data_IF_863457603457
#
_entry.id   IF_863457603457
#
_cell.length_a   1.000
_cell.length_b   1.000
_cell.length_c   1.000
_cell.angle_alpha   90.00
_cell.angle_beta   90.00
_cell.angle_gamma   90.00
#
_symmetry.space_group_name_H-M   'P 1'
#
loop_
_entity.id
_entity.type
_entity.pdbx_description
1 polymer ?
#
# COMPACT_ATOMS: atom_id res chain seq x y z
N UNK A 1 -67.94 39.03 39.43
CA UNK A 1 -66.85 38.34 40.41
C UNK A 1 -65.42 38.59 39.70
N UNK A 2 -65.20 40.21 40.00
CA UNK A 2 -64.44 40.42 40.69
C UNK A 2 -63.00 39.90 41.48
N UNK A 3 -61.96 40.26 41.18
CA UNK A 3 -61.22 41.54 41.51
C UNK A 3 -59.77 41.45 41.23
N UNK A 4 -59.17 41.81 40.15
CA UNK A 4 -58.08 43.15 40.27
C UNK A 4 -57.35 42.88 41.66
N UNK A 5 -55.97 43.03 41.61
CA UNK A 5 -54.87 43.87 40.79
C UNK A 5 -53.57 44.02 40.94
N UNK A 6 -52.50 44.69 39.81
CA UNK A 6 -51.54 45.26 40.04
C UNK A 6 -50.45 45.85 40.61
N UNK A 7 -49.21 45.89 40.59
CA UNK A 7 -48.54 47.05 40.08
C UNK A 7 -47.91 47.64 41.62
N UNK A 8 -46.71 48.23 41.33
CA UNK A 8 -45.22 48.39 40.36
C UNK A 8 -44.43 49.41 41.87
N UNK A 9 -43.12 49.29 40.97
CA UNK A 9 -42.58 50.79 41.23
C UNK A 9 -41.02 49.54 41.78
N UNK A 10 -39.73 50.52 40.87
CA UNK A 10 -39.12 51.64 40.64
C UNK A 10 -38.62 51.87 41.74
N UNK A 11 -37.54 52.80 42.16
CA UNK A 11 -35.89 52.72 41.32
C UNK A 11 -34.81 53.14 41.94
N UNK A 12 -34.15 53.47 42.22
CA UNK A 12 -32.64 54.01 42.42
C UNK A 12 -32.61 54.49 44.04
N UNK A 13 -30.91 54.75 44.40
CA UNK A 13 -30.04 55.47 43.69
C UNK A 13 -28.91 54.86 44.98
N UNK A 14 -27.57 55.43 44.12
CA UNK A 14 -26.13 55.66 44.69
C UNK A 14 -25.37 54.49 45.88
N UNK A 15 -24.25 54.05 45.26
CA UNK A 15 -22.75 55.04 45.57
C UNK A 15 -22.05 54.52 46.81
N UNK A 16 -20.84 54.62 47.14
CA UNK A 16 -19.88 54.38 46.25
C UNK A 16 -18.36 53.71 47.06
N UNK A 17 -17.89 53.19 45.95
CA UNK A 17 -16.05 53.02 46.07
C UNK A 17 -15.47 51.86 47.09
N UNK A 18 -14.94 51.18 46.82
CA UNK A 18 -13.46 50.39 47.25
C UNK A 18 -12.64 49.21 46.61
N UNK A 19 -12.38 49.58 45.57
CA UNK A 19 -10.76 48.86 45.64
C UNK A 19 -10.24 47.84 45.86
N UNK A 20 -9.95 46.54 45.07
CA UNK A 20 -9.09 45.91 44.96
C UNK A 20 -8.28 45.52 43.99
N UNK A 21 -6.98 45.59 43.67
CA UNK A 21 -6.64 45.36 42.06
C UNK A 21 -6.05 43.92 42.77
N UNK A 22 -6.05 43.07 41.47
CA UNK A 22 -5.41 41.92 41.42
C UNK A 22 -4.89 41.78 39.59
N UNK A 23 -4.18 42.25 38.96
CA UNK A 23 -3.63 41.66 37.69
C UNK A 23 -2.82 40.27 38.16
N UNK A 24 -3.53 39.26 37.70
CA UNK A 24 -3.09 38.35 37.07
C UNK A 24 -2.62 38.35 35.82
N UNK A 25 -1.28 38.15 35.83
CA UNK A 25 -1.17 38.33 34.47
C UNK A 25 -0.89 36.85 34.11
N UNK A 26 -2.32 36.47 33.22
CA UNK A 26 -2.69 35.14 32.43
C UNK A 26 -1.38 35.01 30.95
N UNK A 27 -0.35 34.23 30.76
CA UNK A 27 0.21 34.43 30.21
C UNK A 27 -1.17 33.93 28.68
N UNK A 28 -1.23 34.96 27.82
CA UNK A 28 -1.41 34.79 26.54
C UNK A 28 -0.94 33.56 26.11
N UNK A 29 -1.39 32.31 26.07
CA UNK A 29 -0.98 31.29 25.33
C UNK A 29 -1.12 31.69 23.83
N UNK A 30 -0.62 32.43 23.27
CA UNK A 30 -0.19 32.36 22.04
C UNK A 30 -0.98 30.91 21.09
N UNK A 31 -2.02 30.59 20.80
CA UNK A 31 -2.46 29.42 20.30
C UNK A 31 -2.11 29.78 19.01
N UNK A 32 -0.73 28.83 18.96
CA UNK A 32 -0.30 28.14 17.61
C UNK A 32 -1.45 27.86 16.60
N UNK A 33 -1.96 28.47 16.01
CA UNK A 33 -3.17 28.49 14.97
C UNK A 33 -2.47 27.17 14.29
N UNK A 34 -3.45 26.04 14.85
CA UNK A 34 -3.04 24.39 14.20
C UNK A 34 -3.61 24.55 13.03
N UNK A 35 -3.21 24.27 12.18
CA UNK A 35 -3.36 24.24 10.99
C UNK A 35 -4.81 23.20 10.34
N UNK A 36 -5.45 23.66 11.16
CA UNK A 36 -7.03 23.07 10.91
C UNK A 36 -7.17 22.93 9.65
N UNK A 37 -6.45 22.34 8.08
CA UNK A 37 -7.00 21.86 7.10
C UNK A 37 -8.04 20.59 7.28
N UNK A 38 -9.13 20.70 6.83
CA UNK A 38 -10.40 18.99 6.99
C UNK A 38 -9.36 18.46 6.26
N UNK A 39 -9.98 17.18 6.11
CA UNK A 39 -9.64 15.94 5.83
C UNK A 39 -9.91 15.91 3.93
N UNK A 40 -9.06 15.50 3.50
CA UNK A 40 -9.02 15.36 1.80
C UNK A 40 -10.44 14.19 1.83
N UNK A 41 -10.97 14.92 0.77
CA UNK A 41 -11.93 13.73 0.31
C UNK A 41 -11.25 13.10 -1.12
N UNK A 42 -11.01 12.01 -1.31
CA UNK A 42 -10.02 11.01 -2.71
C UNK A 42 -11.81 10.45 -3.14
N UNK A 43 -12.12 10.55 -3.95
CA UNK A 43 -13.25 10.28 -4.63
C UNK A 43 -12.95 8.33 -5.37
N UNK A 44 -11.63 8.37 -5.48
CA UNK A 44 -11.22 7.14 -6.43
C UNK A 44 -9.55 6.90 -5.62
N UNK A 45 -9.45 5.47 -5.94
CA UNK A 45 -8.13 5.59 -5.69
C UNK A 45 -8.04 4.71 -7.32
N UNK A 46 -6.37 4.98 -7.79
CA UNK A 46 -5.71 4.45 -8.85
C UNK A 46 -4.47 3.88 -8.42
N UNK A 47 -4.27 2.53 -8.80
CA UNK A 47 -3.24 1.26 -7.56
C UNK A 47 -2.72 0.97 -8.60
N UNK A 48 -0.85 1.01 -8.93
CA UNK A 48 -0.21 0.98 -9.46
C UNK A 48 0.83 0.22 -8.51
N UNK A 49 1.32 -1.71 -9.03
CA UNK A 49 2.26 -2.62 -7.67
C UNK A 49 2.51 -3.64 -8.44
N UNK A 50 2.95 -4.17 -7.16
CA UNK A 50 2.97 -5.58 -7.68
C UNK A 50 2.27 -6.60 -6.53
N UNK A 51 2.56 -7.89 -6.02
CA UNK A 51 1.87 -8.88 -5.48
C UNK A 51 1.40 -8.16 -4.32
N UNK A 52 2.18 -7.39 -3.14
CA UNK A 52 1.89 -6.08 -2.32
C UNK A 52 0.34 -5.89 -2.13
N UNK A 53 0.01 -4.91 -3.30
CA UNK A 53 -0.97 -4.48 -3.91
C UNK A 53 -2.18 -5.02 -4.61
N UNK A 54 -1.56 -6.63 -5.73
CA UNK A 54 -2.60 -7.11 -6.46
C UNK A 54 -3.63 -7.74 -5.98
N UNK A 55 -5.18 -6.72 -6.77
CA UNK A 55 -6.36 -7.39 -6.00
C UNK A 55 -6.79 -8.73 -6.92
N UNK A 56 -6.27 -8.96 -7.93
CA UNK A 56 -6.75 -10.35 -8.91
C UNK A 56 -5.99 -9.80 -10.62
N UNK A 57 -5.39 -8.90 -10.68
CA UNK A 57 -4.57 -8.76 -11.89
C UNK A 57 -3.99 -9.99 -12.58
N UNK A 58 -2.80 -10.64 -11.55
CA UNK A 58 -2.43 -11.94 -11.91
C UNK A 58 -3.48 -13.33 -12.05
N UNK A 59 -4.39 -12.83 -11.16
CA UNK A 59 -5.25 -14.36 -10.89
C UNK A 59 -6.35 -13.95 -12.26
N UNK A 60 -6.41 -12.82 -13.13
CA UNK A 60 -7.05 -12.73 -14.47
C UNK A 60 -6.74 -13.44 -15.30
N UNK A 61 -4.82 -13.58 -15.47
CA UNK A 61 -4.51 -13.56 -17.06
C UNK A 61 -3.65 -15.11 -16.62
N UNK A 62 -3.59 -15.49 -15.18
CA UNK A 62 -2.72 -16.38 -15.42
C UNK A 62 -3.57 -17.49 -14.23
N UNK A 63 -4.57 -17.72 -13.81
CA UNK A 63 -5.73 -18.65 -13.12
C UNK A 63 -5.43 -17.95 -11.37
N UNK A 64 -6.18 -18.03 -10.84
CA UNK A 64 -6.38 -18.16 -9.38
C UNK A 64 -4.97 -18.36 -8.47
N UNK A 65 -5.19 -17.26 -7.77
CA UNK A 65 -4.11 -17.17 -6.11
C UNK A 65 -4.67 -18.38 -5.48
N UNK A 66 -4.11 -19.64 -5.89
CA UNK A 66 -4.97 -20.93 -4.59
C UNK A 66 -5.32 -20.57 -3.42
N UNK A 67 -6.30 -21.69 -3.24
CA UNK A 67 -6.74 -21.86 -2.10
C UNK A 67 -5.48 -22.25 -1.05
N UNK A 68 -5.07 -21.90 -0.15
CA UNK A 68 -5.95 -21.08 1.20
C UNK A 68 -5.71 -19.59 1.11
N UNK A 69 -5.60 -18.87 0.11
CA UNK A 69 -5.53 -17.87 -0.34
C UNK A 69 -6.90 -17.04 0.11
N UNK A 70 -7.27 -15.72 0.93
CA UNK A 70 -8.10 -15.24 1.05
C UNK A 70 -9.03 -16.14 2.03
N UNK A 71 -8.66 -17.04 2.21
CA UNK A 71 -9.39 -17.58 3.98
C UNK A 71 -10.03 -16.71 5.31
N UNK A 72 -9.26 -15.78 5.32
CA UNK A 72 -9.73 -15.11 6.95
C UNK A 72 -10.98 -14.36 6.53
N UNK A 73 -10.81 -13.54 5.24
CA UNK A 73 -11.48 -12.55 5.56
C UNK A 73 -12.44 -12.73 4.34
N UNK A 74 -12.24 -13.01 2.93
CA UNK A 74 -13.11 -13.24 1.66
C UNK A 74 -13.72 -14.50 1.64
N UNK A 75 -13.31 -15.49 2.35
CA UNK A 75 -13.70 -17.00 2.61
C UNK A 75 -13.26 -18.31 1.56
N UNK A 76 -12.72 -17.38 0.39
CA UNK A 76 -12.44 -17.86 -0.40
C UNK A 76 -11.44 -17.34 -1.32
N UNK A 77 -10.55 -18.05 -2.54
CA UNK A 77 -9.86 -16.57 -3.48
C UNK A 77 -10.30 -15.72 -3.86
N UNK A 78 -9.81 -14.87 -3.51
CA UNK A 78 -10.30 -13.40 -4.05
C UNK A 78 -8.94 -12.82 -5.08
N UNK A 79 -8.10 -13.14 -5.54
CA UNK A 79 -7.03 -12.86 -6.46
C UNK A 79 -5.98 -12.44 -5.44
N UNK A 80 -5.75 -12.42 -4.30
CA UNK A 80 -4.66 -11.66 -3.08
C UNK A 80 -4.06 -12.50 -2.97
N UNK A 81 -2.59 -12.51 -2.67
CA UNK A 81 -1.45 -13.40 -2.44
C UNK A 81 -1.19 -13.13 -0.94
N UNK A 82 -2.37 -13.53 -0.28
CA UNK A 82 -2.54 -13.91 1.10
C UNK A 82 -3.63 -14.47 2.16
N UNK A 83 -3.82 -14.31 3.07
CA UNK A 83 -4.90 -15.13 3.96
C UNK A 83 -6.06 -13.94 3.76
N UNK A 84 -5.95 -13.02 3.57
CA UNK A 84 -7.40 -11.81 3.54
C UNK A 84 -6.65 -10.45 2.77
N UNK A 85 -6.53 -9.82 3.38
CA UNK A 85 -6.74 -8.58 3.27
C UNK A 85 -5.58 -7.49 2.87
N UNK A 86 -5.09 -6.88 1.78
CA UNK A 86 -3.43 -6.26 1.67
C UNK A 86 -3.99 -4.68 2.27
N UNK A 87 -2.74 -4.12 2.21
CA UNK A 87 -2.51 -2.88 2.75
C UNK A 87 -3.47 -1.84 1.72
N UNK A 88 -3.44 -2.24 0.43
CA UNK A 88 -4.31 -1.48 -0.12
C UNK A 88 -5.87 -1.42 -0.05
N UNK A 89 -6.32 -3.03 0.29
CA UNK A 89 -7.74 -2.73 1.27
C UNK A 89 -8.02 -2.13 1.99
N UNK A 90 -7.36 -1.91 3.20
CA UNK A 90 -7.12 -0.96 4.28
C UNK A 90 -7.39 0.46 4.22
N UNK A 91 -6.02 0.95 2.74
CA UNK A 91 -6.51 2.07 2.42
C UNK A 91 -7.93 2.61 2.20
N UNK A 92 -8.30 1.41 1.12
CA UNK A 92 -9.52 1.92 0.55
C UNK A 92 -10.72 1.79 1.80
N UNK A 93 -10.71 0.72 2.44
CA UNK A 93 -11.78 1.08 3.93
C UNK A 93 -11.78 2.49 4.53
N UNK A 94 -10.25 2.75 5.13
CA UNK A 94 -9.98 3.98 5.80
C UNK A 94 -10.48 5.18 4.78
N UNK A 95 -10.76 5.11 3.79
CA UNK A 95 -11.48 6.27 2.62
C UNK A 95 -12.44 5.99 2.41
N UNK A 96 -13.06 5.03 2.91
CA UNK A 96 -14.71 4.95 2.61
C UNK A 96 -14.97 4.39 0.95
N UNK A 97 -13.96 3.61 0.40
CA UNK A 97 -14.02 3.54 -0.88
C UNK A 97 -13.90 1.78 -1.08
N UNK A 98 -14.81 1.17 -1.54
CA UNK A 98 -14.96 -0.32 -1.47
C UNK A 98 -13.60 -0.95 -2.24
N UNK A 99 -13.39 -2.06 -1.68
CA UNK A 99 -12.23 -2.60 -2.12
C UNK A 99 -11.92 -2.60 -3.91
N UNK A 100 -10.55 -2.31 -4.17
CA UNK A 100 -10.46 -2.33 -5.41
C UNK A 100 -10.64 -3.26 -6.70
N UNK A 101 -10.89 -3.28 -7.75
CA UNK A 101 -11.36 -4.41 -9.03
C UNK A 101 -9.87 -4.26 -9.41
N UNK A 102 -9.06 -5.34 -9.60
CA UNK A 102 -8.30 -5.18 -10.54
C UNK A 102 -8.63 -5.07 -11.89
N UNK A 103 -8.32 -4.16 -12.98
CA UNK A 103 -8.27 -3.81 -13.72
C UNK A 103 -8.60 -4.87 -15.22
N UNK A 104 -8.01 -5.96 -14.91
CA UNK A 104 -8.04 -7.36 -15.66
C UNK A 104 -9.18 -8.26 -15.32
N UNK A 105 -10.33 -7.81 -14.43
CA UNK A 105 -11.15 -8.53 -13.77
C UNK A 105 -12.01 -8.49 -14.94
N UNK A 106 -13.01 -9.76 -15.09
CA UNK A 106 -14.32 -9.53 -16.10
C UNK A 106 -15.13 -9.26 -15.17
N UNK A 107 -15.71 -10.65 -14.89
CA UNK A 107 -16.82 -10.75 -13.91
C UNK A 107 -16.58 -9.93 -12.29
N UNK A 108 -17.98 -8.90 -12.27
CA UNK A 108 -18.23 -8.58 -10.96
C UNK A 108 -17.16 -7.04 -10.53
N UNK A 109 -16.56 -6.87 -11.85
CA UNK A 109 -15.70 -5.45 -11.44
C UNK A 109 -16.78 -4.70 -11.00
N UNK A 110 -16.43 -3.45 -10.57
CA UNK A 110 -16.53 -1.87 -10.33
C UNK A 110 -15.92 -1.00 -10.18
N UNK A 111 -15.73 -0.10 -11.47
CA UNK A 111 -15.02 0.58 -11.52
C UNK A 111 -15.12 2.17 -11.32
N UNK A 112 -16.03 2.35 -10.26
CA UNK A 112 -16.95 3.71 -10.20
C UNK A 112 -15.90 4.29 -9.04
N UNK A 113 -15.17 3.65 -8.15
CA UNK A 113 -14.10 4.62 -7.28
C UNK A 113 -12.45 4.23 -7.54
N UNK A 114 -12.29 3.51 -9.02
CA UNK A 114 -10.81 3.94 -9.17
C UNK A 114 -10.85 1.95 -9.80
N UNK A 115 -9.72 1.62 -10.02
CA UNK A 115 -8.88 0.12 -10.24
C UNK A 115 -7.55 -0.07 -9.91
N UNK A 116 -7.31 -1.01 -9.80
CA UNK A 116 -6.18 -1.03 -9.41
C UNK A 116 -5.15 -2.27 -11.30
N UNK A 117 -4.16 -1.84 -11.25
CA UNK A 117 -3.43 -1.74 -12.08
C UNK A 117 -2.42 -3.29 -11.75
N UNK A 118 -2.45 -3.04 -10.35
CA UNK A 118 -1.37 -4.11 -9.81
C UNK A 118 -1.04 -5.81 -10.47
N UNK A 119 -0.24 -5.95 -10.64
CA UNK A 119 0.41 -7.97 -10.73
C UNK A 119 0.97 -8.21 -10.24
N UNK A 120 0.71 -9.25 -9.48
CA UNK A 120 1.92 -10.66 -8.62
C UNK A 120 2.93 -10.45 -9.59
N UNK A 121 4.47 -10.62 -9.34
CA UNK A 121 5.61 -10.55 -9.74
C UNK A 121 6.13 -9.46 -10.62
N UNK A 122 5.19 -8.43 -10.99
CA UNK A 122 5.63 -7.16 -11.63
C UNK A 122 6.54 -6.17 -11.31
N UNK A 123 7.50 -5.88 -11.88
CA UNK A 123 8.67 -5.38 -11.87
C UNK A 123 8.65 -3.49 -11.99
N UNK A 124 8.71 -2.91 -12.05
CA UNK A 124 9.32 -1.50 -12.81
C UNK A 124 10.18 -1.72 -14.29
N UNK A 125 10.79 -2.66 -15.00
CA UNK A 125 11.18 -2.73 -15.85
C UNK A 125 10.37 -4.20 -16.28
N UNK A 126 10.89 -4.24 -18.07
CA UNK A 126 10.18 -5.49 -18.27
C UNK A 126 11.43 -6.86 -18.19
N UNK A 127 10.63 -7.76 -17.78
CA UNK A 127 11.43 -8.91 -17.42
C UNK A 127 12.04 -9.51 -19.44
N UNK A 128 13.14 -10.14 -18.92
CA UNK A 128 13.52 -10.97 -20.49
C UNK A 128 13.41 -12.40 -20.17
N UNK A 129 12.00 -12.73 -19.57
CA UNK A 129 11.73 -14.64 -19.02
C UNK A 129 10.37 -14.19 -19.24
N UNK A 130 9.88 -15.29 -18.78
CA UNK A 130 8.11 -15.63 -18.60
C UNK A 130 8.21 -16.27 -17.08
N UNK A 131 7.07 -15.61 -17.05
CA UNK A 131 6.01 -16.32 -15.82
C UNK A 131 6.49 -17.42 -15.14
N UNK A 132 6.80 -18.22 -15.97
CA UNK A 132 6.45 -19.80 -16.50
C UNK A 132 7.91 -20.18 -15.78
N UNK A 133 8.78 -19.47 -16.31
CA UNK A 133 10.45 -19.87 -15.82
C UNK A 133 11.11 -18.96 -14.88
N UNK A 134 10.50 -18.06 -14.46
CA UNK A 134 11.29 -17.08 -13.32
C UNK A 134 10.25 -16.44 -12.19
N UNK A 135 8.67 -16.58 -12.39
CA UNK A 135 7.86 -16.34 -11.29
C UNK A 135 7.62 -14.86 -11.53
N UNK A 136 8.44 -14.30 -12.52
CA UNK A 136 8.11 -12.96 -12.95
C UNK A 136 6.90 -12.19 -13.97
N UNK A 137 6.23 -11.09 -13.97
CA UNK A 137 4.92 -11.14 -13.91
C UNK A 137 5.40 -10.26 -15.47
N UNK A 138 4.54 -10.75 -17.01
CA UNK A 138 4.96 -10.06 -17.95
C UNK A 138 4.35 -8.83 -17.93
N UNK A 139 3.48 -8.44 -17.12
CA UNK A 139 2.46 -6.98 -16.58
C UNK A 139 3.60 -5.93 -16.13
N UNK A 140 4.61 -5.31 -16.10
CA UNK A 140 5.56 -4.34 -15.57
C UNK A 140 4.94 -3.11 -15.52
N UNK A 141 5.20 -2.23 -14.99
CA UNK A 141 4.76 -1.06 -14.74
C UNK A 141 4.61 -0.10 -16.10
N UNK A 142 5.30 0.11 -16.92
CA UNK A 142 4.65 0.55 -18.01
C UNK A 142 3.57 -0.26 -19.07
N UNK A 143 3.30 -1.99 -18.89
CA UNK A 143 2.15 -2.23 -18.76
C UNK A 143 1.17 -1.84 -18.10
N UNK A 144 1.08 -1.71 -17.18
CA UNK A 144 0.37 -1.48 -16.11
C UNK A 144 -0.09 0.58 -16.61
N UNK A 145 0.60 1.40 -16.78
CA UNK A 145 0.54 2.42 -17.40
C UNK A 145 -0.29 2.65 -19.61
N UNK A 146 0.11 1.22 -19.54
CA UNK A 146 -0.85 1.28 -20.51
C UNK A 146 -2.31 0.89 -20.77
N UNK A 147 -2.25 -0.08 -19.60
CA UNK A 147 -3.90 -0.29 -19.16
C UNK A 147 -4.60 0.55 -18.47
N UNK A 148 -3.66 1.68 -17.84
CA UNK A 148 -4.38 3.11 -17.06
C UNK A 148 -4.93 3.47 -18.48
N UNK A 149 -4.19 4.15 -19.60
CA UNK A 149 -3.95 4.75 -20.55
C UNK A 149 -5.63 4.51 -21.37
N UNK A 150 -5.72 3.28 -21.70
CA UNK A 150 -6.88 2.18 -22.32
C UNK A 150 -7.98 2.55 -20.95
N UNK A 151 -7.71 2.86 -19.85
CA UNK A 151 -8.85 2.64 -18.86
C UNK A 151 -9.35 4.27 -19.01
N UNK A 152 -8.59 5.23 -18.75
CA UNK A 152 -9.11 6.83 -19.50
C UNK A 152 -9.72 6.54 -20.60
N UNK A 153 -9.19 6.34 -21.49
CA UNK A 153 -9.73 7.06 -22.59
C UNK A 153 -11.00 6.09 -23.30
N UNK A 154 -11.26 4.81 -22.62
CA UNK A 154 -12.33 3.90 -22.91
C UNK A 154 -13.52 4.61 -21.94
N UNK A 155 -13.02 4.94 -20.42
CA UNK A 155 -13.60 5.76 -19.64
C UNK A 155 -14.79 6.59 -20.08
N UNK A 156 -13.53 7.70 -20.75
CA UNK A 156 -14.59 9.01 -21.22
C UNK A 156 -15.00 8.92 -22.30
N UNK A 157 -14.95 7.28 -23.21
CA UNK A 157 -15.87 7.40 -24.47
C UNK A 157 -16.72 6.88 -24.19
N UNK A 158 -17.15 5.81 -22.97
CA UNK A 158 -18.33 4.72 -22.64
C UNK A 158 -19.35 6.04 -22.09
N UNK A 159 -18.68 7.12 -21.14
CA UNK A 159 -19.44 8.03 -20.49
C UNK A 159 -20.06 9.33 -21.56
N UNK A 160 -18.81 9.77 -22.49
CA UNK A 160 -19.69 10.93 -23.45
C UNK A 160 -20.73 9.82 -24.70
N UNK A 161 -20.98 8.92 -24.95
CA UNK A 161 -21.32 7.98 -26.30
C UNK A 161 -22.16 7.21 -26.12
N UNK A 162 -22.08 6.35 -24.53
CA UNK A 162 -23.17 4.91 -24.81
C UNK A 162 -23.92 5.13 -23.32
N UNK A 163 -23.01 5.84 -21.96
CA UNK A 163 -24.27 5.43 -21.37
C UNK A 163 -24.69 4.43 -20.30
N UNK A 164 -25.48 4.77 -19.81
CA UNK A 164 -26.37 3.36 -19.58
C UNK A 164 -25.37 2.61 -18.17
N UNK A 165 -25.93 1.27 -18.23
CA UNK A 165 -24.78 0.82 -16.98
C UNK A 165 -23.49 0.42 -16.77
N UNK A 166 -23.00 1.04 -18.21
CA UNK A 166 -21.38 0.88 -18.50
C UNK A 166 -20.61 2.25 -17.91
N UNK A 167 -21.67 3.30 -18.02
CA UNK A 167 -21.48 4.68 -17.38
C UNK A 167 -21.64 4.14 -15.91
N UNK A 168 -22.89 3.60 -15.21
CA UNK A 168 -22.49 3.64 -14.11
C UNK A 168 -21.66 2.71 -13.33
N UNK A 169 -21.02 2.00 -13.70
CA UNK A 169 -19.45 1.15 -13.21
C UNK A 169 -18.25 1.72 -13.69
N UNK A 170 -18.13 3.03 -14.54
CA UNK A 170 -17.23 3.85 -14.19
C UNK A 170 -16.82 5.37 -13.65
N UNK A 171 -15.18 5.82 -13.44
CA UNK A 171 -15.58 6.62 -13.00
C UNK A 171 -16.07 8.11 -13.65
N UNK A 172 -16.13 8.68 -12.50
CA UNK A 172 -16.77 10.33 -13.39
C UNK A 172 -15.05 10.82 -14.33
N UNK A 173 -15.00 11.56 -15.11
CA UNK A 173 -13.89 12.21 -15.80
C UNK A 173 -13.08 13.20 -14.27
N UNK A 174 -14.23 13.85 -13.58
CA UNK A 174 -13.33 14.75 -12.30
C UNK A 174 -12.76 14.02 -11.53
N UNK A 175 -12.87 12.68 -11.30
CA UNK A 175 -12.23 11.17 -10.32
C UNK A 175 -11.10 11.19 -10.98
N UNK A 176 -10.72 11.52 -11.62
CA UNK A 176 -9.23 11.35 -12.33
C UNK A 176 -8.53 12.34 -11.66
N UNK A 177 -8.91 13.68 -11.33
CA UNK A 177 -7.80 14.86 -10.86
C UNK A 177 -7.70 14.63 -9.08
N UNK A 178 -8.98 14.12 -8.82
CA UNK A 178 -9.15 13.84 -7.56
C UNK A 178 -8.91 12.29 -6.44
N UNK A 179 -8.37 11.91 -7.78
CA UNK A 179 -8.22 10.43 -7.06
C UNK A 179 -6.89 10.56 -6.46
N UNK A 180 -6.74 9.20 -5.47
CA UNK A 180 -5.38 8.73 -4.82
C UNK A 180 -5.16 7.79 -5.90
N UNK A 181 -3.61 8.45 -6.17
CA UNK A 181 -2.39 7.32 -7.12
C UNK A 181 -1.46 6.62 -5.88
N UNK A 182 -1.90 5.50 -5.78
CA UNK A 182 -0.98 4.58 -5.05
C UNK A 182 0.27 4.10 -5.95
N UNK A 183 1.37 3.69 -5.35
CA UNK A 183 2.39 3.01 -5.99
C UNK A 183 3.39 1.94 -5.05
N UNK A 184 3.62 0.98 -4.71
CA UNK A 184 4.34 -0.46 -4.09
C UNK A 184 4.82 -1.07 -5.40
N UNK A 185 6.04 -0.76 -6.16
CA UNK A 185 6.60 -1.63 -7.06
C UNK A 185 8.20 -1.38 -6.73
N UNK A 186 9.07 -2.32 -7.28
CA UNK A 186 10.53 -2.23 -6.93
C UNK A 186 11.05 -3.74 -6.99
N UNK A 187 10.52 -4.23 -6.24
CA UNK A 187 11.03 -5.25 -4.83
C UNK A 187 11.76 -6.69 -5.48
N UNK A 188 10.47 -6.70 -6.51
CA UNK A 188 10.75 -8.00 -7.78
C UNK A 188 12.07 -7.49 -8.88
N UNK A 189 11.97 -6.08 -8.77
CA UNK A 189 13.64 -5.77 -9.83
C UNK A 189 14.88 -6.08 -9.38
N UNK A 190 14.85 -5.55 -7.97
CA UNK A 190 16.13 -6.09 -7.07
C UNK A 190 16.17 -7.89 -7.19
N UNK A 191 15.14 -8.33 -6.82
CA UNK A 191 15.32 -10.14 -6.86
C UNK A 191 15.47 -10.70 -7.92
N UNK A 192 14.31 -10.38 -8.96
CA UNK A 192 14.88 -10.83 -10.24
C UNK A 192 16.34 -11.01 -11.01
N UNK A 193 17.07 -9.61 -10.36
CA UNK A 193 18.76 -9.40 -10.61
C UNK A 193 19.18 -10.14 -10.27
N UNK A 194 18.96 -10.44 -8.85
CA UNK A 194 19.98 -11.30 -7.97
C UNK A 194 19.62 -12.69 -8.55
N UNK A 195 18.43 -12.91 -8.99
CA UNK A 195 18.00 -14.84 -9.00
C UNK A 195 18.65 -14.99 -10.92
N UNK A 196 19.10 -14.57 -11.57
CA UNK A 196 20.01 -14.66 -12.82
C UNK A 196 21.48 -14.04 -12.52
N UNK A 197 21.74 -14.68 -10.76
CA UNK A 197 23.44 -14.88 -10.12
C UNK A 197 23.80 -12.99 -10.71
N UNK A 198 23.44 -11.99 -10.81
CA UNK A 198 24.18 -10.67 -10.93
C UNK A 198 24.67 -10.91 -9.35
N UNK A 199 25.77 -10.38 -9.40
CA UNK A 199 26.58 -9.46 -7.94
C UNK A 199 25.54 -8.37 -7.76
N UNK A 200 25.85 -8.58 -5.86
CA UNK A 200 25.16 -7.22 -5.48
C UNK A 200 25.80 -5.84 -6.01
N UNK A 201 26.91 -5.10 -6.50
CA UNK A 201 27.32 -4.29 -7.54
C UNK A 201 26.53 -3.81 -8.52
N UNK A 202 26.13 -4.93 -9.16
CA UNK A 202 25.73 -5.18 -10.27
C UNK A 202 23.85 -4.86 -10.35
N UNK A 203 23.09 -5.60 -9.22
CA UNK A 203 22.30 -4.85 -9.22
C UNK A 203 21.87 -3.65 -8.02
N UNK A 204 22.82 -3.08 -7.30
CA UNK A 204 23.06 -1.64 -7.10
C UNK A 204 22.90 -0.53 -8.34
N UNK A 205 23.79 -0.99 -9.54
CA UNK A 205 23.87 -0.43 -10.89
C UNK A 205 22.88 -0.26 -11.69
N UNK A 206 21.41 -1.08 -11.61
CA UNK A 206 20.10 -0.99 -11.97
C UNK A 206 19.10 0.41 -11.77
N UNK A 207 19.18 0.45 -10.00
CA UNK A 207 18.88 1.43 -9.30
C UNK A 207 18.32 2.70 -9.74
N UNK A 208 19.47 3.97 -10.34
CA UNK A 208 19.21 4.66 -11.15
C UNK A 208 18.38 4.54 -12.34
N UNK A 209 18.13 3.22 -13.61
CA UNK A 209 17.66 3.13 -14.61
C UNK A 209 15.75 2.86 -13.57
N UNK A 210 15.60 2.43 -12.63
CA UNK A 210 14.74 1.97 -12.16
C UNK A 210 13.50 3.28 -11.51
N UNK A 211 14.57 4.27 -11.13
CA UNK A 211 13.90 5.41 -10.62
C UNK A 211 13.90 6.47 -12.27
N UNK A 212 14.43 6.25 -13.18
CA UNK A 212 14.02 7.13 -14.40
C UNK A 212 12.71 6.94 -15.04
N UNK A 213 12.68 5.15 -15.02
CA UNK A 213 11.15 4.53 -15.44
C UNK A 213 10.01 4.85 -15.12
N UNK A 214 9.99 4.80 -13.24
CA UNK A 214 9.04 5.26 -12.45
C UNK A 214 8.84 6.88 -12.47
N UNK A 215 9.43 7.86 -12.30
CA UNK A 215 9.40 9.23 -12.58
C UNK A 215 8.73 9.01 -13.96
N UNK A 216 9.35 8.53 -14.60
CA UNK A 216 8.74 8.76 -16.06
C UNK A 216 7.36 8.04 -16.30
N UNK A 217 6.74 7.35 -15.77
CA UNK A 217 5.11 6.47 -15.43
C UNK A 217 4.62 7.61 -14.15
N UNK A 218 5.11 7.98 -13.15
CA UNK A 218 4.38 9.08 -12.33
C UNK A 218 3.86 10.54 -13.37
N UNK A 219 4.76 10.49 -13.59
CA UNK A 219 4.78 11.81 -14.62
C UNK A 219 4.03 11.58 -15.81
N UNK A 220 3.97 10.85 -16.64
CA UNK A 220 2.55 10.06 -16.83
C UNK A 220 1.42 10.52 -16.49
N UNK A 221 1.12 9.76 -15.35
CA UNK A 221 -0.08 9.78 -14.60
C UNK A 221 -0.56 11.15 -14.32
N UNK A 222 0.60 11.81 -14.49
CA UNK A 222 0.61 13.35 -13.82
C UNK A 222 -0.31 14.47 -14.85
N UNK A 223 0.31 13.93 -16.01
CA UNK A 223 0.01 14.75 -17.20
C UNK A 223 -1.56 14.04 -17.69
N UNK A 224 -1.73 12.97 -17.38
CA UNK A 224 -3.64 12.08 -17.61
C UNK A 224 -4.05 13.23 -16.12
N UNK A 225 -3.42 14.65 -15.47
CA UNK A 225 -4.34 14.86 -14.63
C UNK A 225 -3.74 14.05 -12.77
N UNK A 226 -3.71 13.56 -12.77
CA UNK A 226 -3.21 12.77 -11.56
C UNK A 226 -2.33 13.73 -10.73
N UNK A 227 -3.15 14.29 -9.60
CA UNK A 227 -2.82 15.35 -8.15
C UNK A 227 -2.34 14.21 -7.27
N UNK A 228 -2.50 13.64 -6.86
CA UNK A 228 -2.56 12.82 -5.06
C UNK A 228 -1.80 11.77 -4.92
N UNK A 229 -0.46 11.51 -4.42
CA UNK A 229 0.55 10.53 -5.06
C UNK A 229 1.15 10.04 -3.52
N UNK A 230 0.55 8.57 -3.34
CA UNK A 230 1.17 7.98 -2.22
C UNK A 230 2.07 7.06 -2.85
N UNK A 231 3.13 6.48 -2.45
CA UNK A 231 4.43 6.11 -2.75
C UNK A 231 5.03 5.51 -1.79
N UNK A 232 5.09 3.73 -2.00
CA UNK A 232 5.22 3.05 -0.70
C UNK A 232 7.25 2.46 -1.60
N UNK A 233 7.72 2.78 -0.49
CA UNK A 233 8.76 2.13 -0.71
C UNK A 233 9.13 0.66 -0.35
N UNK A 234 10.15 0.04 -0.73
CA UNK A 234 10.01 -1.65 -0.73
C UNK A 234 10.54 -1.85 0.80
N UNK A 235 9.95 -3.21 0.64
CA UNK A 235 10.12 -3.53 2.15
C UNK A 235 11.15 -4.34 2.76
N UNK A 236 11.34 -5.37 4.21
CA UNK A 236 13.35 -5.74 4.06
C UNK A 236 13.40 -7.20 3.14
N UNK A 237 13.65 -7.13 2.12
CA UNK A 237 13.93 -8.22 0.96
C UNK A 237 14.70 -9.45 2.05
N UNK A 238 15.67 -8.60 2.82
CA UNK A 238 16.43 -9.92 3.38
C UNK A 238 15.89 -11.02 4.47
N UNK A 239 14.74 -10.29 5.06
CA UNK A 239 13.55 -11.33 5.84
C UNK A 239 12.69 -11.51 5.20
N UNK A 240 12.53 -11.99 3.76
CA UNK A 240 12.10 -12.79 2.78
C UNK A 240 12.69 -14.39 2.35
N UNK A 241 11.64 -15.26 3.16
CA UNK A 241 12.47 -16.81 2.65
C UNK A 241 12.59 -17.51 1.11
N UNK A 242 11.64 -16.41 0.60
CA UNK A 242 11.93 -16.60 -0.81
C UNK A 242 13.38 -16.13 -1.32
N UNK A 243 13.81 -14.75 -1.00
CA UNK A 243 14.65 -14.17 -1.37
C UNK A 243 15.95 -15.29 -0.29
N UNK A 244 15.96 -15.51 0.67
CA UNK A 244 17.09 -16.23 1.31
C UNK A 244 17.66 -17.99 0.45
N UNK A 245 16.32 -18.38 0.19
CA UNK A 245 16.55 -19.36 0.16
C UNK A 245 16.69 -20.03 -1.85
N UNK A 246 16.50 -18.84 -2.86
CA UNK A 246 16.59 -18.82 -3.96
C UNK A 246 18.60 -18.23 -4.06
N UNK A 247 18.65 -17.45 -3.14
CA UNK A 247 20.53 -17.30 -3.29
C UNK A 247 20.98 -17.79 -1.93
N UNK A 248 21.30 -18.64 -1.29
CA UNK A 248 21.40 -18.97 -0.44
C UNK A 248 23.04 -18.26 0.18
N UNK A 249 23.78 -18.39 -0.85
CA UNK A 249 25.37 -17.76 -0.87
C UNK A 249 24.98 -15.90 -0.34
N UNK A 250 23.64 -15.07 -0.17
CA UNK A 250 23.39 -13.66 0.07
C UNK A 250 22.86 -13.84 1.25
N UNK A 251 22.35 -14.84 2.04
CA UNK A 251 21.84 -15.10 2.95
C UNK A 251 22.50 -14.25 3.87
N UNK A 252 24.07 -14.77 3.97
CA UNK A 252 24.55 -13.80 5.11
C UNK A 252 25.39 -12.56 5.21
N UNK A 253 25.67 -12.23 5.90
CA UNK A 253 25.66 -12.03 7.10
C UNK A 253 24.35 -11.33 7.68
N UNK A 254 23.31 -12.30 8.75
CA UNK A 254 22.30 -12.22 9.42
C UNK A 254 22.17 -11.04 10.41
N UNK A 255 20.92 -10.15 10.36
CA UNK A 255 21.00 -8.66 11.75
C UNK A 255 20.24 -10.20 12.67
N UNK A 256 20.06 -9.00 13.80
CA UNK A 256 19.63 -9.56 15.18
C UNK A 256 18.16 -10.18 15.16
N UNK A 257 17.29 -9.59 14.04
CA UNK A 257 16.12 -10.45 13.46
C UNK A 257 15.80 -11.82 12.41
N UNK A 258 17.56 -12.20 11.87
CA UNK A 258 17.49 -12.96 11.16
C UNK A 258 17.17 -12.85 9.58
N UNK A 259 17.29 -11.23 9.34
CA UNK A 259 17.51 -11.11 7.86
C UNK A 259 18.63 -10.69 7.61
N UNK A 260 18.87 -10.93 6.03
CA UNK A 260 20.29 -11.11 5.48
C UNK A 260 20.76 -9.80 5.45
N UNK A 261 21.59 -8.77 5.97
CA UNK A 261 22.46 -7.74 5.75
C UNK A 261 22.48 -6.98 4.56
N UNK A 262 22.58 -8.40 3.84
CA UNK A 262 23.20 -7.98 2.23
C UNK A 262 21.75 -7.50 0.88
N UNK A 263 20.81 -8.16 1.06
CA UNK A 263 19.80 -8.06 0.45
C UNK A 263 19.30 -6.84 1.51
N UNK A 264 18.81 -6.53 3.01
CA UNK A 264 18.58 -5.36 2.93
C UNK A 264 18.97 -3.83 2.80
N UNK A 265 20.04 -4.02 2.73
CA UNK A 265 21.35 -2.91 2.10
C UNK A 265 20.77 -2.37 0.68
N UNK A 266 20.49 -3.66 -0.04
CA UNK A 266 20.39 -3.06 -1.03
C UNK A 266 18.66 -2.29 -1.43
N UNK A 267 18.02 -3.20 -0.73
CA UNK A 267 16.45 -2.64 -0.37
C UNK A 267 16.64 -0.91 0.41
N UNK A 268 17.50 -0.70 1.16
CA UNK A 268 17.21 0.35 1.88
C UNK A 268 18.14 1.49 0.55
N UNK A 269 19.09 1.23 0.34
CA UNK A 269 19.73 1.79 -1.17
C UNK A 269 18.72 2.50 -2.31
N UNK A 270 17.60 1.14 -2.45
CA UNK A 270 16.66 1.50 -3.35
C UNK A 270 15.35 2.56 -2.45
N UNK A 271 15.69 2.20 -1.28
CA UNK A 271 14.34 2.95 -0.63
C UNK A 271 14.46 4.75 -0.90
N UNK A 272 15.98 4.64 -0.06
CA UNK A 272 17.11 5.88 -0.05
C UNK A 272 16.84 6.74 -1.60
N UNK A 273 16.44 6.43 -2.94
CA UNK A 273 16.77 6.81 -4.10
C UNK A 273 15.54 7.24 -4.59
N UNK A 274 14.70 6.14 -3.82
CA UNK A 274 13.08 6.55 -4.08
C UNK A 274 12.98 8.06 -3.69
N UNK A 275 13.04 8.13 -2.34
CA UNK A 275 13.00 9.36 -1.22
C UNK A 275 13.52 10.53 -2.45
N UNK A 276 14.28 10.67 -2.55
CA UNK A 276 15.17 11.57 -3.41
C UNK A 276 14.34 11.48 -4.30
N UNK A 277 14.08 10.92 -5.50
CA UNK A 277 12.74 10.88 -6.65
C UNK A 277 11.45 11.57 -6.07
N UNK A 278 10.64 11.29 -4.87
CA UNK A 278 9.64 11.86 -4.54
C UNK A 278 9.73 13.28 -4.40
N UNK A 279 11.17 13.57 -3.63
CA UNK A 279 11.44 15.03 -3.52
C UNK A 279 11.57 15.82 -4.55
N UNK A 280 12.57 15.55 -5.35
CA UNK A 280 12.37 15.89 -7.02
C UNK A 280 11.05 16.11 -7.41
N UNK A 281 10.15 15.03 -7.81
CA UNK A 281 8.59 15.41 -8.06
C UNK A 281 8.20 16.19 -7.33
N UNK A 282 8.02 16.36 -5.83
CA UNK A 282 7.89 17.43 -5.05
C UNK A 282 8.00 19.44 -5.72
N UNK A 283 9.45 19.00 -6.28
CA UNK A 283 9.62 20.40 -6.56
C UNK A 283 9.68 20.43 -8.22
N UNK A 284 9.27 19.78 -8.53
CA UNK A 284 8.81 19.85 -10.06
C UNK A 284 7.79 19.95 -10.74
N UNK A 285 7.06 19.48 -9.72
CA UNK A 285 4.86 19.48 -9.77
C UNK A 285 4.63 20.15 -8.80
N UNK A 286 4.86 21.50 -8.55
CA UNK A 286 4.32 21.92 -7.00
C UNK A 286 2.45 22.21 -7.23
N UNK A 287 1.67 22.13 -8.00
CA UNK A 287 0.13 21.70 -8.27
C UNK A 287 -0.28 20.34 -7.67
N UNK A 288 0.67 19.25 -7.24
CA UNK A 288 0.53 17.94 -7.19
C UNK A 288 1.25 17.82 -5.82
N UNK A 289 0.26 16.87 -4.97
CA UNK A 289 1.15 16.35 -4.08
C UNK A 289 1.72 15.17 -3.95
N UNK A 290 3.26 14.93 -3.52
CA UNK A 290 3.93 13.45 -3.86
C UNK A 290 3.98 13.22 -2.00
N UNK A 291 3.46 12.16 -1.69
CA UNK A 291 4.25 11.37 -0.33
C UNK A 291 4.95 10.06 -0.30
N UNK A 292 6.26 10.43 0.28
CA UNK A 292 6.83 9.08 0.34
C UNK A 292 6.25 8.20 1.28
N UNK A 293 6.14 7.20 1.39
CA UNK A 293 5.50 6.24 2.18
C UNK A 293 7.03 4.92 3.15
N UNK A 294 7.11 4.79 4.29
CA UNK A 294 8.46 4.15 4.65
C UNK A 294 7.19 2.91 5.59
N UNK A 295 7.36 1.99 4.06
CA UNK A 295 6.29 0.74 4.94
C UNK A 295 8.33 -0.59 5.28
N UNK A 296 9.16 0.38 4.57
CA UNK A 296 10.32 -0.87 5.30
C UNK A 296 10.41 -0.73 6.62
N UNK A 297 10.20 0.22 7.21
CA UNK A 297 10.00 0.81 8.73
C UNK A 297 9.14 0.13 9.12
N UNK A 298 8.08 0.05 8.77
CA UNK A 298 6.78 -0.63 9.37
C UNK A 298 7.39 -2.05 9.33
N UNK A 299 7.28 -2.77 8.25
CA UNK A 299 7.77 -4.24 7.99
C UNK A 299 8.96 -4.69 8.74
N UNK A 300 9.76 -3.90 8.71
CA UNK A 300 11.32 -4.14 9.31
C UNK A 300 10.64 -4.08 11.08
N UNK A 301 10.04 -3.33 11.66
CA UNK A 301 9.77 -3.11 13.23
C UNK A 301 8.87 -4.37 13.25
N UNK A 302 7.54 -4.97 12.62
CA UNK A 302 6.86 -6.16 12.66
C UNK A 302 7.74 -6.95 12.97
N UNK A 303 8.53 -7.82 12.03
CA UNK A 303 9.57 -8.69 12.31
C UNK A 303 10.86 -8.94 13.39
N UNK A 304 11.16 -7.77 13.66
CA UNK A 304 12.13 -7.46 14.68
C UNK A 304 11.95 -7.67 15.73
N UNK A 305 10.03 -6.98 16.43
CA UNK A 305 9.55 -7.03 17.42
C UNK A 305 8.12 -7.80 17.51
N UNK A 306 8.13 -9.01 16.25
CA UNK A 306 7.15 -9.74 16.52
C UNK A 306 6.43 -10.29 17.58
N UNK A 307 7.31 -10.89 18.63
CA UNK A 307 7.28 -11.28 19.60
C UNK A 307 6.27 -10.95 21.07
N UNK A 308 7.13 -9.24 20.64
CA UNK A 308 6.05 -8.46 21.63
C UNK A 308 5.22 -8.08 21.15
N UNK A 309 4.64 -8.03 19.59
CA UNK A 309 3.62 -7.63 18.87
C UNK A 309 2.43 -8.39 19.08
N UNK A 310 2.95 -9.74 19.24
CA UNK A 310 1.58 -10.93 19.62
C UNK A 310 2.12 -11.93 18.49
N UNK A 311 3.01 -12.04 17.48
CA UNK A 311 3.15 -12.35 16.79
C UNK A 311 4.40 -13.61 16.76
N UNK A 312 4.47 -14.94 16.29
CA UNK A 312 5.51 -15.68 16.18
C UNK A 312 6.40 -16.09 15.22
N UNK A 313 7.50 -16.61 15.58
CA UNK A 313 8.51 -16.81 14.23
C UNK A 313 8.47 -16.13 13.10
N UNK A 314 8.59 -14.92 13.19
CA UNK A 314 8.28 -13.78 11.82
C UNK A 314 8.84 -14.52 10.56
N UNK A 315 9.71 -14.96 10.37
CA UNK A 315 10.19 -15.61 9.22
C UNK A 315 9.71 -16.66 8.76
N UNK A 316 8.73 -17.53 9.37
CA UNK A 316 8.13 -18.69 9.41
C UNK A 316 7.04 -18.83 8.55
N UNK A 317 7.04 -18.77 7.29
CA UNK A 317 5.65 -18.93 6.58
C UNK A 317 4.69 -19.51 7.44
N UNK A 318 3.18 -18.65 7.25
CA UNK A 318 2.08 -20.06 8.13
C UNK A 318 1.47 -20.37 6.55
N UNK A 319 1.52 -20.59 5.35
CA UNK A 319 1.20 -21.33 4.15
C UNK A 319 2.08 -22.03 3.52
N UNK A 320 2.51 -23.10 3.42
CA UNK A 320 4.08 -23.95 2.74
C UNK A 320 3.80 -25.12 2.91
N UNK A 321 5.40 -25.28 2.48
CA UNK A 321 5.07 -27.03 2.62
C UNK A 321 6.75 -27.41 3.30
N UNK A 322 7.41 -27.43 4.65
CA UNK A 322 8.28 -27.71 5.17
C UNK A 322 9.56 -27.42 4.74
N UNK A 323 10.53 -27.53 5.20
CA UNK A 323 12.19 -27.12 4.54
C UNK A 323 12.04 -25.65 6.02
N UNK A 324 13.53 -25.08 5.42
CA UNK A 324 13.51 -24.18 6.37
C UNK A 324 12.62 -22.87 5.88
N UNK A 325 12.10 -22.20 7.32
CA UNK A 325 10.77 -20.76 6.86
C UNK A 325 9.79 -21.70 6.93
N UNK A 326 9.00 -23.16 6.32
CA UNK A 326 7.89 -23.64 5.83
C UNK A 326 8.04 -23.02 4.90
N UNK A 327 8.77 -23.01 3.84
CA UNK A 327 9.15 -22.68 2.66
C UNK A 327 9.88 -23.56 1.32
N UNK A 328 9.19 -23.88 0.22
CA UNK A 328 10.11 -25.21 -0.93
C UNK A 328 9.54 -24.05 -2.00
N UNK A 329 10.80 -24.33 -2.76
CA UNK A 329 11.01 -23.05 -4.27
C UNK A 329 9.90 -24.06 -4.84
N UNK A 330 9.68 -25.73 -4.97
CA UNK A 330 9.24 -26.27 -6.14
C UNK A 330 7.14 -26.52 -5.29
N UNK A 331 7.21 -26.06 -3.94
CA UNK A 331 5.75 -26.01 -3.28
C UNK A 331 5.10 -24.93 -2.74
N UNK A 332 4.89 -23.95 -3.31
CA UNK A 332 4.36 -22.68 -2.58
C UNK A 332 2.93 -23.47 -2.02
N UNK A 333 2.92 -22.11 -1.32
CA UNK A 333 0.74 -22.05 -0.49
C UNK A 333 -0.18 -22.50 -1.86
N UNK A 334 -1.10 -23.50 -1.51
CA UNK A 334 -1.88 -23.97 -1.79
C UNK A 334 -1.24 -25.47 -2.97
N UNK A 335 -0.11 -25.38 -3.35
CA UNK A 335 0.56 -26.54 -3.99
C UNK A 335 0.21 -27.81 -3.50
N UNK A 336 -0.01 -29.02 -4.50
CA UNK A 336 -0.66 -29.90 -4.85
C UNK A 336 0.16 -31.49 -5.02
N UNK A 337 0.59 -32.24 -4.61
CA UNK A 337 1.09 -33.60 -4.57
C UNK A 337 0.18 -34.90 -5.03
N UNK A 338 0.30 -35.22 -5.85
CA UNK A 338 -0.54 -36.70 -5.99
C UNK A 338 0.32 -37.81 -4.77
N UNK A 339 -1.03 -38.20 -4.33
CA UNK A 339 -0.65 -39.58 -3.39
C UNK A 339 -1.58 -40.30 -3.80
N UNK A 340 -0.98 -41.35 -4.31
CA UNK A 340 -2.33 -42.42 -4.33
C UNK A 340 -2.92 -42.18 -5.55
N UNK A 341 -2.88 -41.63 -6.39
CA UNK A 341 -3.36 -41.05 -7.87
C UNK A 341 -4.36 -39.89 -7.58
N UNK A 342 -4.67 -39.45 -6.07
CA UNK A 342 -5.59 -38.24 -5.79
C UNK A 342 -4.62 -36.86 -5.51
N UNK A 343 -4.80 -35.76 -5.92
CA UNK A 343 -4.19 -34.09 -5.71
C UNK A 343 -4.76 -34.23 -4.04
N UNK A 344 -3.53 -34.25 -3.03
CA UNK A 344 -3.87 -33.61 -2.11
C UNK A 344 -3.09 -32.18 -1.83
N UNK A 345 -2.99 -31.40 -1.18
CA UNK A 345 -3.26 -29.86 -0.73
C UNK A 345 -2.29 -30.14 0.65
N UNK A 346 -0.81 -30.05 -0.19
CA UNK A 346 0.53 -30.14 1.33
C UNK A 346 0.99 -29.02 1.34
N UNK A 347 0.94 -27.56 0.59
CA UNK A 347 1.16 -26.38 1.06
C UNK A 347 -0.02 -25.41 1.89
N UNK A 348 -0.47 -26.24 2.86
CA UNK A 348 -1.49 -26.15 3.90
C UNK A 348 -1.14 -25.05 4.51
N UNK A 349 -2.00 -23.83 4.94
CA UNK A 349 -2.20 -22.71 6.11
C UNK A 349 -1.88 -23.29 7.40
N UNK A 350 -1.28 -22.94 8.25
CA UNK A 350 -0.66 -22.85 9.59
C UNK A 350 -3.02 -22.40 10.27
N UNK A 351 -2.67 -23.20 11.74
CA UNK A 351 -3.82 -23.15 12.04
C UNK A 351 -4.59 -21.16 12.76
N UNK A 352 -3.94 -20.73 13.01
CA UNK A 352 -3.84 -19.03 12.95
C UNK A 352 -3.57 -18.25 12.38
N UNK A 353 -3.62 -17.85 11.46
CA UNK A 353 -2.69 -17.07 10.51
C UNK A 353 -2.47 -15.37 11.23
N UNK A 354 -3.19 -15.01 12.00
CA UNK A 354 -3.18 -14.01 13.16
C UNK A 354 -2.07 -13.82 13.47
N UNK A 355 -1.47 -14.98 13.39
CA UNK A 355 -0.01 -15.37 14.56
C UNK A 355 1.09 -14.87 13.64
N UNK A 356 0.81 -14.83 12.50
CA UNK A 356 2.29 -15.20 11.54
C UNK A 356 2.38 -14.31 10.77
N UNK A 357 3.38 -13.43 10.98
CA UNK A 357 4.24 -12.35 9.63
C UNK A 357 3.52 -12.62 8.26
N UNK A 358 4.40 -13.75 7.96
CA UNK A 358 4.96 -13.97 6.46
C UNK A 358 3.63 -15.44 6.48
N UNK A 359 2.80 -14.70 5.26
CA UNK A 359 2.01 -15.78 4.62
C UNK A 359 2.54 -16.93 4.18
N UNK A 360 3.29 -16.48 3.05
CA UNK A 360 4.15 -18.17 2.21
C UNK A 360 5.51 -17.43 1.65
N UNK A 361 6.17 -16.83 2.08
CA UNK A 361 7.63 -16.99 2.29
C UNK A 361 8.18 -15.50 1.67
N UNK A 362 7.17 -14.93 1.01
CA UNK A 362 7.17 -13.62 -0.12
C UNK A 362 5.75 -12.63 0.73
N UNK A 363 4.73 -12.96 0.65
CA UNK A 363 3.82 -12.05 1.30
C UNK A 363 3.55 -11.80 2.80
N UNK A 364 2.62 -10.98 3.20
CA UNK A 364 2.61 -10.80 4.48
C UNK A 364 0.73 -11.47 4.57
N UNK A 365 0.52 -11.65 6.52
CA UNK A 365 -0.73 -11.91 6.18
C UNK A 365 -1.77 -10.82 6.41
N UNK A 366 -2.81 -10.88 6.79
CA UNK A 366 -3.93 -10.02 6.83
C UNK A 366 -3.61 -8.87 7.99
N UNK A 367 -3.31 -9.82 8.97
CA UNK A 367 -2.65 -9.23 10.45
C UNK A 367 -1.44 -8.45 10.15
N UNK A 368 -0.35 -9.01 9.83
CA UNK A 368 0.50 -8.37 9.36
C UNK A 368 0.25 -7.23 8.42
N UNK A 369 -0.16 -7.29 7.06
CA UNK A 369 -0.56 -5.94 6.15
C UNK A 369 -1.31 -4.78 7.00
N UNK A 370 -2.59 -5.24 8.20
CA UNK A 370 -3.32 -4.56 9.01
C UNK A 370 -2.21 -3.66 10.28
N UNK A 371 -1.65 -4.36 10.49
CA UNK A 371 -0.48 -3.78 11.32
C UNK A 371 0.27 -2.65 10.11
N UNK A 372 1.09 -3.01 9.02
CA UNK A 372 1.47 -2.08 8.17
C UNK A 372 0.90 -0.66 8.17
N UNK A 373 -0.46 -1.20 7.60
CA UNK A 373 -1.29 0.18 7.31
C UNK A 373 -1.59 1.24 8.49
N UNK A 374 -1.64 0.41 10.06
CA UNK A 374 -1.76 0.84 11.38
C UNK A 374 -0.56 2.02 10.94
N UNK A 375 0.59 1.35 11.41
CA UNK A 375 1.83 2.48 11.25
C UNK A 375 1.84 3.53 10.38
N UNK A 376 1.47 3.50 9.13
CA UNK A 376 1.54 4.62 7.86
C UNK A 376 0.33 5.51 7.63
N UNK A 377 -0.71 5.33 8.05
CA UNK A 377 -2.19 5.84 8.29
C UNK A 377 -1.90 7.27 9.01
N UNK A 378 -1.18 7.35 9.68
CA UNK A 378 -1.15 8.78 10.77
C UNK A 378 -0.21 9.43 10.04
N UNK A 379 0.14 8.83 9.24
CA UNK A 379 1.67 9.77 8.63
C UNK A 379 3.34 10.29 9.32
N UNK A 380 3.24 9.04 10.10
CA UNK A 380 4.34 9.34 11.09
C UNK A 380 5.61 8.69 10.15
N UNK A 381 5.35 7.78 9.26
CA UNK A 381 6.40 6.86 9.13
C UNK A 381 6.15 7.45 7.17
N UNK A 382 6.01 8.87 6.89
CA UNK A 382 5.92 9.72 5.38
C UNK A 382 6.68 10.49 5.49
N UNK A 383 6.78 11.18 3.80
CA UNK A 383 7.62 12.40 4.14
C UNK A 383 6.64 13.31 2.87
N UNK A 384 6.10 14.15 2.69
CA UNK A 384 5.68 14.91 4.39
C UNK A 384 5.29 14.36 5.34
N UNK A 385 5.49 14.35 6.83
CA UNK A 385 4.37 13.76 7.50
C UNK A 385 3.18 13.84 8.01
N UNK A 386 2.23 13.40 6.88
CA UNK A 386 0.76 13.42 6.55
C UNK A 386 0.09 12.28 6.57
N UNK A 387 -0.66 12.86 7.55
CA UNK A 387 -1.95 11.38 7.68
C UNK A 387 -2.30 11.26 6.07
N UNK A 388 -2.80 9.70 6.05
CA UNK A 388 -3.53 9.59 4.55
C UNK A 388 -4.77 10.28 4.29
N UNK A 389 -5.68 10.49 5.20
CA UNK A 389 -6.73 11.49 4.46
C UNK A 389 -6.12 13.24 4.32
N UNK A 390 -5.25 13.17 4.85
CA UNK A 390 -4.71 14.41 4.54
C UNK A 390 -3.59 14.73 2.95
N UNK A 391 -3.70 13.68 2.57
CA UNK A 391 -2.24 13.42 1.45
C UNK A 391 -2.69 14.63 0.23
N UNK A 392 -4.14 15.15 0.17
CA UNK A 392 -4.37 16.25 -0.40
C UNK A 392 -3.39 17.47 -0.12
N UNK A 393 -3.28 17.26 1.42
CA UNK A 393 -2.39 19.17 1.33
C UNK A 393 -0.99 19.41 0.94
N UNK A 394 -0.93 20.12 0.36
CA UNK A 394 0.76 20.41 -0.42
C UNK A 394 1.08 21.32 0.88
N UNK A 395 1.79 20.61 1.64
CA UNK A 395 2.67 21.16 3.00
C UNK A 395 3.97 20.67 2.71
N UNK A 396 4.88 22.05 1.78
CA UNK A 396 6.10 21.69 1.14
C UNK A 396 6.20 22.72 0.69
N UNK A 397 6.31 23.97 1.59
CA UNK A 397 7.48 25.09 1.15
C UNK A 397 8.27 25.18 2.17
#
# INVERSE_FOLDING_TARGET
>A
MATATAATGAARTAALLLLALALALAPRASGAAGAGGGDCHFPAIFNFGDSNSDTGGLSSLFGAAPPPNGRTFFGMPAGRYCDGRLVIDFIAESLGIPHLSAYLNSIGSNFTQGANFATAGSSIRRQNTSLLLSGFSPISLDVQSWEFEQFINRSEYVYNNEGGIYRELLPRAEYFSQALYTFDIGQNDITSSYFVNNSTAEVEAIIPDLMERLTSIIQFVYARGGRYFWIHNTGPLGCLPYALLHRPDLAAPMDGAGCSVTYNKVAQLFNLRLKETVASLRKTHPDAAFTYVDVYTAKYKLISEAKKLGFNDPLLACCGHGGRYNFDLSIGCGGKKQVNGTWVMVGNSCEVPSKRVSWDGVHFTEAANKFVFDQIVAGALSDPPVPLKRACQSKGR
#
